data_IF_310884250459
#
_entry.id   IF_310884250459
#
_cell.length_a   1.000
_cell.length_b   1.000
_cell.length_c   1.000
_cell.angle_alpha   90.00
_cell.angle_beta   90.00
_cell.angle_gamma   90.00
#
_symmetry.space_group_name_H-M   'P 1'
#
loop_
_entity.id
_entity.type
_entity.pdbx_description
1 polymer ?
#
# COMPACT_ATOMS: atom_id res chain seq x y z
N UNK A 1 23.29 14.73 -12.86
CA UNK A 1 21.90 13.40 -12.55
C UNK A 1 21.09 14.27 -12.22
N UNK A 2 20.01 14.73 -13.66
CA UNK A 2 18.74 15.32 -14.10
C UNK A 2 17.24 14.68 -12.84
N UNK A 3 17.02 15.43 -11.93
CA UNK A 3 16.29 15.11 -10.75
C UNK A 3 14.54 14.77 -11.99
N UNK A 4 14.61 13.98 -11.81
CA UNK A 4 12.92 13.22 -12.36
C UNK A 4 11.89 13.80 -11.36
N UNK A 5 11.72 14.93 -11.98
CA UNK A 5 10.61 15.74 -11.21
C UNK A 5 9.28 15.35 -12.12
N UNK A 6 8.05 14.81 -11.22
CA UNK A 6 7.18 14.79 -11.57
C UNK A 6 5.83 16.23 -12.58
N UNK A 7 5.60 15.99 -13.71
CA UNK A 7 4.87 17.16 -14.02
C UNK A 7 3.40 17.62 -13.91
N UNK A 8 3.32 18.61 -13.34
CA UNK A 8 1.82 19.26 -12.96
C UNK A 8 1.53 19.92 -14.14
N UNK A 9 -0.29 19.72 -14.03
CA UNK A 9 -0.87 20.29 -15.11
C UNK A 9 -0.87 22.28 -15.10
N UNK A 10 -0.91 22.73 -15.76
CA UNK A 10 -0.78 24.21 -15.83
C UNK A 10 -2.13 24.58 -16.84
N UNK A 11 -3.44 25.83 -15.97
CA UNK A 11 -4.42 25.69 -16.60
C UNK A 11 -4.22 26.11 -18.31
N UNK A 12 -5.10 25.85 -18.91
CA UNK A 12 -4.83 25.80 -19.95
C UNK A 12 -3.76 25.08 -21.06
N UNK A 13 -2.92 23.86 -20.22
CA UNK A 13 -1.95 23.12 -20.71
C UNK A 13 -2.52 21.90 -19.92
N UNK A 14 -2.63 20.91 -20.80
CA UNK A 14 -3.34 19.67 -20.75
C UNK A 14 -1.82 18.37 -21.02
N UNK A 15 -2.25 17.89 -20.06
CA UNK A 15 -0.45 17.12 -20.01
C UNK A 15 -0.95 15.66 -21.42
N UNK A 16 -0.10 15.79 -22.24
CA UNK A 16 0.29 15.12 -23.33
C UNK A 16 0.24 13.53 -22.86
N UNK A 17 0.05 12.28 -23.91
CA UNK A 17 -0.28 11.16 -23.19
C UNK A 17 1.31 10.68 -22.79
N UNK A 18 2.12 11.38 -23.69
CA UNK A 18 3.76 10.64 -23.36
C UNK A 18 4.33 10.88 -21.52
N UNK A 19 3.58 12.74 -21.60
CA UNK A 19 4.20 13.13 -19.80
C UNK A 19 3.27 12.27 -18.94
N UNK A 20 2.08 11.72 -19.34
CA UNK A 20 1.11 10.95 -18.76
C UNK A 20 1.96 9.70 -18.35
N UNK A 21 2.33 9.01 -19.39
CA UNK A 21 3.41 7.70 -18.93
C UNK A 21 4.66 7.84 -18.22
N UNK A 22 5.17 9.22 -18.33
CA UNK A 22 5.98 9.19 -17.68
C UNK A 22 5.85 9.85 -15.83
N UNK A 23 4.91 10.27 -16.01
CA UNK A 23 4.62 10.51 -14.62
C UNK A 23 3.60 9.31 -14.34
N UNK A 24 3.07 8.17 -15.21
CA UNK A 24 3.29 7.18 -14.27
C UNK A 24 4.18 6.29 -13.79
N UNK A 25 4.82 6.13 -14.53
CA UNK A 25 6.57 5.35 -13.80
C UNK A 25 7.44 6.15 -12.69
N UNK A 26 7.09 7.63 -12.75
CA UNK A 26 7.71 8.52 -11.51
C UNK A 26 6.67 8.05 -10.27
N UNK A 27 5.25 8.21 -10.20
CA UNK A 27 4.78 7.93 -9.60
C UNK A 27 4.13 6.81 -8.90
N UNK A 28 4.51 5.31 -9.25
CA UNK A 28 4.63 4.36 -9.26
C UNK A 28 5.13 3.87 -7.70
N UNK A 29 6.73 4.62 -7.51
CA UNK A 29 7.20 4.61 -6.35
C UNK A 29 6.32 5.45 -4.92
N UNK A 30 6.12 6.23 -5.43
CA UNK A 30 5.62 7.18 -4.53
C UNK A 30 4.27 6.72 -4.31
N UNK A 31 3.71 5.89 -4.71
CA UNK A 31 2.12 5.76 -4.35
C UNK A 31 2.58 4.56 -3.32
N UNK A 32 3.31 3.38 -3.79
CA UNK A 32 3.88 2.66 -2.30
C UNK A 32 4.24 3.50 -0.76
N UNK A 33 4.78 4.58 -1.19
CA UNK A 33 5.22 5.20 -0.18
C UNK A 33 4.03 5.91 0.46
N UNK A 34 3.31 6.62 -0.06
CA UNK A 34 2.16 7.53 0.17
C UNK A 34 1.35 6.20 0.92
N UNK A 35 0.86 5.18 0.36
CA UNK A 35 -0.21 4.55 1.03
C UNK A 35 0.25 3.78 2.79
N UNK A 36 1.65 3.84 3.06
CA UNK A 36 2.21 4.19 4.22
C UNK A 36 2.23 4.97 5.03
N UNK A 37 2.00 6.15 4.75
CA UNK A 37 1.92 7.44 5.47
C UNK A 37 0.30 7.79 5.25
N UNK A 38 -0.51 7.89 4.43
CA UNK A 38 -2.09 7.08 4.33
C UNK A 38 -2.36 6.22 5.30
N UNK A 39 -2.08 5.03 6.02
CA UNK A 39 -2.02 4.37 7.20
C UNK A 39 -1.78 5.13 8.44
N UNK A 40 -0.24 5.63 8.79
CA UNK A 40 -0.40 6.79 9.56
C UNK A 40 -1.38 7.64 10.04
N UNK A 41 -1.72 8.46 8.86
CA UNK A 41 -2.95 9.39 9.29
C UNK A 41 -4.04 8.80 9.88
N UNK A 42 -4.34 7.94 8.77
CA UNK A 42 -5.62 7.62 9.06
C UNK A 42 -6.52 6.61 10.17
N UNK A 43 -4.85 5.48 10.55
CA UNK A 43 -4.93 4.50 11.44
C UNK A 43 -4.00 4.66 13.21
N UNK A 44 -3.67 5.41 12.85
CA UNK A 44 -2.28 5.44 13.88
C UNK A 44 -1.97 6.65 14.61
N UNK A 45 -3.39 7.82 14.47
CA UNK A 45 -3.23 9.15 15.34
C UNK A 45 -2.97 10.54 14.73
N UNK A 46 -2.94 10.30 13.10
CA UNK A 46 -2.26 11.18 12.62
C UNK A 46 -0.79 11.67 12.47
N UNK A 47 -0.40 12.90 11.66
CA UNK A 47 0.56 13.42 11.60
C UNK A 47 1.34 13.78 12.71
N UNK A 48 0.36 14.68 13.58
CA UNK A 48 1.27 15.23 14.63
C UNK A 48 2.00 14.57 15.51
N UNK A 49 3.08 14.51 15.87
CA UNK A 49 3.89 13.76 16.98
C UNK A 49 4.01 15.24 18.65
N UNK A 50 3.68 14.56 19.19
CA UNK A 50 3.61 15.16 20.48
C UNK A 50 4.79 15.17 21.89
N UNK A 51 6.37 15.27 21.37
CA UNK A 51 7.27 14.78 21.66
C UNK A 51 8.50 15.93 21.41
N UNK A 52 8.87 16.44 22.84
CA UNK A 52 10.24 17.39 22.80
C UNK A 52 11.84 16.87 22.66
N UNK A 53 11.98 15.19 22.77
CA UNK A 53 12.81 15.37 22.84
C UNK A 53 13.14 14.79 21.35
N UNK A 54 14.56 15.45 20.55
CA UNK A 54 14.34 13.65 19.32
C UNK A 54 14.33 12.81 19.22
N UNK A 55 15.00 12.09 20.04
CA UNK A 55 15.27 10.64 20.58
C UNK A 55 13.62 9.90 20.57
N UNK A 56 12.74 10.66 21.33
CA UNK A 56 11.34 10.18 21.75
C UNK A 56 10.60 10.35 20.57
N UNK A 57 10.89 11.36 19.51
CA UNK A 57 10.46 11.69 18.12
C UNK A 57 10.56 10.66 17.31
N UNK A 58 11.96 10.16 17.53
CA UNK A 58 12.32 8.68 16.69
C UNK A 58 11.96 7.29 17.00
N UNK A 59 11.59 7.58 17.97
CA UNK A 59 11.24 6.09 18.86
C UNK A 59 9.84 5.83 18.49
N UNK A 60 8.88 7.17 18.26
CA UNK A 60 7.46 7.17 18.13
C UNK A 60 7.19 6.75 16.68
N UNK A 61 8.46 7.87 15.62
CA UNK A 61 8.19 6.74 14.27
C UNK A 61 8.46 5.70 14.19
N UNK A 62 9.45 5.19 14.91
CA UNK A 62 9.98 3.37 14.72
C UNK A 62 9.02 2.41 15.03
N UNK A 63 8.11 3.03 16.31
CA UNK A 63 6.71 2.89 16.48
C UNK A 63 5.40 2.35 15.56
N UNK A 64 5.42 3.83 15.14
CA UNK A 64 4.28 3.49 13.74
C UNK A 64 4.69 3.26 12.56
N UNK A 65 6.11 3.00 12.11
CA UNK A 65 6.15 1.49 11.14
C UNK A 65 6.54 0.45 11.70
N UNK A 66 6.71 -0.24 12.83
CA UNK A 66 7.11 -1.54 13.09
C UNK A 66 5.14 -2.05 13.06
N UNK A 67 4.24 -1.32 13.56
CA UNK A 67 2.97 -1.40 13.77
C UNK A 67 2.32 -1.67 12.70
N UNK A 68 2.93 -0.52 11.30
CA UNK A 68 2.47 -0.99 10.20
C UNK A 68 3.09 -2.19 9.29
N UNK A 69 4.16 -2.65 9.11
CA UNK A 69 4.57 -3.48 9.23
C UNK A 69 3.92 -4.90 9.65
N UNK A 70 3.99 -4.61 11.03
CA UNK A 70 3.29 -6.04 11.39
C UNK A 70 1.81 -6.20 10.86
N UNK A 71 1.09 -5.37 10.80
CA UNK A 71 -0.14 -5.25 10.20
C UNK A 71 -0.55 -5.46 8.44
N UNK A 72 1.12 -5.14 8.06
CA UNK A 72 1.06 -5.71 6.71
C UNK A 72 1.08 -7.23 6.55
N UNK A 73 1.93 -7.11 7.25
CA UNK A 73 2.47 -9.19 7.56
C UNK A 73 1.26 -9.70 7.74
N UNK A 74 0.53 -9.23 8.48
CA UNK A 74 -1.21 -10.01 9.08
C UNK A 74 -1.62 -10.46 8.00
N UNK A 75 -1.89 -9.26 7.10
CA UNK A 75 -3.04 -9.03 6.32
C UNK A 75 -2.52 -10.00 5.31
N UNK A 76 -1.25 -9.97 4.50
CA UNK A 76 -0.37 -10.79 3.57
C UNK A 76 -0.60 -12.77 4.18
N UNK A 77 -0.65 -12.76 5.31
CA UNK A 77 -0.79 -14.20 6.06
C UNK A 77 -2.48 -14.88 5.79
N UNK A 78 -3.48 -13.75 6.31
CA UNK A 78 -4.64 -13.85 6.11
C UNK A 78 -4.55 -14.21 4.49
N UNK A 79 -4.47 -13.75 3.39
CA UNK A 79 -4.68 -13.46 2.50
C UNK A 79 -4.29 -15.23 1.69
N UNK A 80 -2.82 -16.00 1.88
CA UNK A 80 -2.57 -17.20 1.78
C UNK A 80 -3.63 -17.79 2.25
N UNK A 81 -4.44 -17.80 3.45
CA UNK A 81 -4.82 -18.81 4.01
C UNK A 81 -6.32 -19.21 3.55
N UNK A 82 -7.38 -17.44 3.10
CA UNK A 82 -8.04 -17.60 2.67
C UNK A 82 -7.79 -18.27 0.46
N UNK A 83 -7.00 -17.67 0.23
CA UNK A 83 -6.77 -18.48 -1.19
C UNK A 83 -6.90 -20.02 -1.17
N UNK A 84 -6.05 -20.92 -0.26
CA UNK A 84 -5.80 -22.00 0.29
C UNK A 84 -7.10 -22.66 -0.03
N UNK A 85 -8.43 -21.86 1.10
CA UNK A 85 -9.83 -22.60 1.76
C UNK A 85 -10.60 -22.62 0.16
N UNK A 86 -10.29 -21.61 -0.42
CA UNK A 86 -10.62 -21.34 -1.68
C UNK A 86 -10.43 -22.30 -2.50
N UNK A 87 -9.55 -22.31 -3.05
CA UNK A 87 -9.07 -23.84 -3.90
C UNK A 87 -10.01 -24.88 -3.41
N UNK A 88 -9.56 -25.26 -1.91
CA UNK A 88 -10.25 -26.83 -1.57
C UNK A 88 -11.66 -26.28 -1.59
N UNK A 89 -12.41 -25.45 -1.05
CA UNK A 89 -13.97 -25.55 -1.76
C UNK A 89 -14.23 -25.29 -3.28
N UNK A 90 -13.70 -24.84 -4.02
CA UNK A 90 -13.37 -24.93 -5.60
C UNK A 90 -13.64 -26.30 -5.87
N UNK A 91 -12.18 -27.28 -5.27
CA UNK A 91 -12.09 -28.53 -5.84
C UNK A 91 -13.23 -29.47 -5.06
N UNK A 92 -13.55 -29.36 -4.18
CA UNK A 92 -14.71 -29.97 -3.03
C UNK A 92 -15.95 -29.93 -4.15
N UNK A 93 -16.34 -28.61 -4.77
CA UNK A 93 -17.57 -28.74 -5.99
C UNK A 93 -17.32 -29.26 -6.92
N UNK A 94 -16.09 -29.21 -7.73
CA UNK A 94 -15.52 -30.07 -8.73
C UNK A 94 -15.58 -31.33 -8.27
N UNK A 95 -15.45 -32.19 -7.55
CA UNK A 95 -15.54 -33.75 -7.19
C UNK A 95 -16.92 -34.04 -6.43
N UNK A 96 -17.87 -33.35 -5.81
CA UNK A 96 -19.06 -33.12 -5.73
C UNK A 96 -20.09 -33.40 -6.67
N UNK A 97 -19.60 -32.08 -7.68
CA UNK A 97 -20.74 -32.45 -8.90
C UNK A 97 -20.26 -33.56 -10.14
N UNK A 98 -18.85 -34.31 -9.62
CA UNK A 98 -18.90 -35.37 -10.50
C UNK A 98 -18.92 -36.63 -10.25
N UNK A 99 -19.19 -36.34 -8.82
CA UNK A 99 -19.84 -37.67 -8.15
C UNK A 99 -20.82 -38.24 -7.68
N UNK A 100 -21.72 -37.27 -8.18
CA UNK A 100 -23.35 -36.96 -7.87
C UNK A 100 -24.43 -36.83 -9.16
N UNK A 101 -23.50 -36.37 -9.92
CA UNK A 101 -24.73 -36.67 -11.20
C UNK A 101 -25.00 -38.43 -11.75
#
# INVERSE_FOLDING_TARGET
>A
MDSEIYEQIYKNKPLNEAQKSSNREKSKIRAKVDYVFCAWVMSLGGKLLRSTKKIRAEANIGLKNSAYNIRRYIFWETQKEQQSILVFKHLGNIIFSKYIS
#
